data_IF_074379502249
#
_entry.id   IF_074379502249
#
_cell.length_a   1.000
_cell.length_b   1.000
_cell.length_c   1.000
_cell.angle_alpha   90.00
_cell.angle_beta   90.00
_cell.angle_gamma   90.00
#
_symmetry.space_group_name_H-M   'P 1'
#
loop_
_entity.id
_entity.type
_entity.pdbx_description
1 polymer ?
#
# COMPACT_ATOMS: atom_id res chain seq x y z
N UNK A 1 -19.21 -86.78 -42.35
CA UNK A 1 -18.00 -85.86 -43.35
C UNK A 1 -18.14 -84.42 -43.31
N UNK A 2 -17.70 -83.90 -42.36
CA UNK A 2 -16.19 -82.72 -42.50
C UNK A 2 -17.13 -81.41 -42.67
N UNK A 3 -17.65 -80.44 -41.82
CA UNK A 3 -17.23 -79.47 -41.01
C UNK A 3 -16.42 -78.79 -41.84
N UNK A 4 -17.08 -77.82 -41.71
CA UNK A 4 -17.04 -76.43 -42.48
C UNK A 4 -15.56 -75.31 -41.72
N UNK A 5 -14.82 -74.98 -42.88
CA UNK A 5 -13.50 -74.36 -41.95
C UNK A 5 -13.89 -73.27 -42.21
N UNK A 6 -13.94 -72.17 -41.27
CA UNK A 6 -14.37 -70.67 -41.03
C UNK A 6 -12.72 -69.93 -41.05
N UNK A 7 -12.09 -69.31 -41.61
CA UNK A 7 -10.77 -68.60 -40.95
C UNK A 7 -11.30 -67.53 -39.69
N UNK A 8 -10.13 -67.48 -38.86
CA UNK A 8 -10.23 -66.59 -37.88
C UNK A 8 -9.58 -65.11 -38.56
N UNK A 9 -10.37 -63.98 -38.10
CA UNK A 9 -10.13 -62.41 -38.63
C UNK A 9 -9.02 -61.79 -37.23
N UNK A 10 -7.90 -61.82 -38.61
CA UNK A 10 -7.04 -61.27 -37.51
C UNK A 10 -7.26 -59.53 -36.52
N UNK A 11 -8.05 -59.32 -35.24
CA UNK A 11 -7.95 -57.78 -35.10
C UNK A 11 -6.39 -57.77 -34.73
N UNK A 12 -6.25 -56.66 -35.37
CA UNK A 12 -5.36 -55.75 -35.32
C UNK A 12 -5.53 -54.85 -34.32
N UNK A 13 -4.81 -55.02 -33.32
CA UNK A 13 -5.25 -53.61 -31.65
C UNK A 13 -3.98 -52.43 -32.50
N UNK A 14 -4.46 -52.11 -32.93
CA UNK A 14 -3.38 -50.48 -33.06
C UNK A 14 -3.44 -49.86 -31.36
N UNK A 15 -2.32 -49.96 -30.91
CA UNK A 15 -2.03 -49.48 -29.34
C UNK A 15 -1.96 -48.33 -29.47
N UNK A 16 -2.50 -47.03 -29.59
CA UNK A 16 -2.08 -45.62 -29.69
C UNK A 16 -0.96 -45.40 -28.30
N UNK A 17 -0.26 -45.32 -28.91
CA UNK A 17 1.02 -44.81 -27.53
C UNK A 17 0.39 -43.10 -27.34
N UNK A 18 -0.40 -42.52 -27.04
CA UNK A 18 -0.97 -41.15 -26.22
C UNK A 18 0.83 -41.01 -25.69
N UNK A 19 1.79 -40.33 -26.37
CA UNK A 19 2.99 -39.57 -25.97
C UNK A 19 2.41 -37.97 -25.88
N UNK A 20 1.96 -37.95 -24.31
CA UNK A 20 2.01 -36.64 -23.67
C UNK A 20 2.91 -35.86 -24.37
N UNK A 21 3.04 -35.19 -25.29
CA UNK A 21 3.86 -34.14 -25.51
C UNK A 21 3.44 -32.88 -24.62
N UNK A 22 4.23 -33.19 -23.13
CA UNK A 22 4.61 -32.34 -22.59
C UNK A 22 5.20 -31.11 -23.03
N UNK A 23 3.90 -29.77 -23.60
CA UNK A 23 4.30 -28.68 -24.41
C UNK A 23 5.48 -28.20 -23.17
N UNK A 24 6.83 -28.03 -23.94
CA UNK A 24 7.68 -27.04 -22.84
C UNK A 24 7.11 -25.86 -22.54
N UNK A 25 6.53 -25.12 -21.54
CA UNK A 25 6.05 -24.24 -21.50
C UNK A 25 7.24 -23.38 -20.91
N UNK A 26 6.99 -22.23 -21.43
CA UNK A 26 8.16 -21.35 -21.32
C UNK A 26 8.51 -20.54 -19.78
N UNK A 27 9.59 -21.03 -19.18
CA UNK A 27 9.82 -20.75 -18.31
C UNK A 27 10.47 -18.92 -17.77
N UNK A 28 10.32 -18.11 -17.35
CA UNK A 28 10.57 -17.10 -17.28
C UNK A 28 12.08 -16.88 -16.14
N UNK A 29 12.96 -16.72 -16.06
CA UNK A 29 14.03 -16.58 -15.33
C UNK A 29 14.35 -15.25 -15.04
N UNK A 30 14.91 -14.85 -13.73
CA UNK A 30 15.60 -13.62 -13.35
C UNK A 30 17.01 -13.73 -13.78
N UNK A 31 17.60 -12.70 -14.85
CA UNK A 31 19.00 -12.62 -15.18
C UNK A 31 19.57 -11.83 -14.23
N UNK A 32 18.77 -10.74 -14.09
CA UNK A 32 20.19 -9.60 -12.89
C UNK A 32 18.78 -8.68 -12.00
N UNK A 33 19.53 -8.34 -11.15
CA UNK A 33 18.55 -7.07 -10.69
C UNK A 33 19.67 -6.04 -10.25
N UNK A 34 19.44 -4.68 -11.13
CA UNK A 34 19.99 -3.41 -11.20
C UNK A 34 19.12 -2.52 -10.41
N UNK A 35 19.91 -2.02 -9.24
CA UNK A 35 19.75 -1.15 -8.08
C UNK A 35 20.20 0.03 -7.92
N UNK A 36 19.53 1.32 -8.49
CA UNK A 36 20.00 2.54 -8.64
C UNK A 36 19.41 3.27 -7.43
N UNK A 37 20.07 4.51 -6.95
CA UNK A 37 19.60 5.56 -5.62
C UNK A 37 19.24 6.63 -6.24
N UNK A 38 18.53 7.09 -6.09
CA UNK A 38 17.93 8.34 -6.69
C UNK A 38 17.23 9.44 -5.25
N UNK A 39 17.66 10.54 -6.14
CA UNK A 39 17.27 11.90 -4.65
C UNK A 39 16.36 12.70 -5.73
N UNK A 40 15.17 12.86 -5.51
CA UNK A 40 14.54 13.51 -6.16
C UNK A 40 14.50 15.48 -5.40
N UNK A 41 14.52 15.97 -5.64
CA UNK A 41 14.55 17.20 -4.95
C UNK A 41 13.03 17.69 -4.40
N UNK A 42 12.48 18.49 -3.55
CA UNK A 42 10.63 18.67 -3.12
C UNK A 42 11.38 20.68 -3.72
N UNK A 43 9.95 20.75 -4.18
CA UNK A 43 9.51 22.04 -3.82
C UNK A 43 9.52 22.80 -3.13
N UNK A 44 9.29 22.10 -2.34
CA UNK A 44 9.10 22.94 -0.48
C UNK A 44 9.70 21.50 0.50
N UNK A 45 9.97 22.19 1.35
CA UNK A 45 10.58 20.85 2.38
C UNK A 45 9.04 20.47 3.39
N UNK A 46 9.19 19.27 3.03
CA UNK A 46 7.98 18.12 3.86
C UNK A 46 8.44 18.31 5.52
N UNK A 47 7.59 18.45 6.35
CA UNK A 47 7.43 18.94 7.48
C UNK A 47 6.62 17.90 8.12
N UNK A 48 7.27 17.49 9.44
CA UNK A 48 6.16 16.66 10.19
C UNK A 48 6.78 17.06 11.79
N UNK A 49 5.54 16.36 12.43
CA UNK A 49 5.79 16.66 13.59
C UNK A 49 7.56 16.53 14.16
N UNK A 50 7.48 15.33 13.40
CA UNK A 50 8.77 14.33 13.88
C UNK A 50 10.47 14.62 13.79
N UNK A 51 10.53 15.47 11.96
CA UNK A 51 10.73 15.69 11.23
C UNK A 51 10.87 16.78 10.21
N UNK A 52 11.82 17.33 9.23
CA UNK A 52 11.96 17.87 8.42
C UNK A 52 13.07 17.32 7.14
N UNK A 53 12.03 16.99 5.65
CA UNK A 53 13.03 16.38 4.37
C UNK A 53 12.69 17.81 3.17
N UNK A 54 14.16 17.89 2.59
CA UNK A 54 13.83 18.47 1.35
C UNK A 54 14.03 17.85 -0.45
N UNK A 55 14.04 16.46 -0.05
CA UNK A 55 14.41 15.50 -1.01
C UNK A 55 13.79 14.40 -0.68
N UNK A 56 12.57 13.22 -1.69
CA UNK A 56 12.94 12.16 -1.31
C UNK A 56 14.00 11.17 -2.24
N UNK A 57 14.44 10.89 -1.02
CA UNK A 57 15.72 9.70 -1.50
C UNK A 57 15.16 8.22 -1.48
N UNK A 58 15.19 7.55 -2.63
CA UNK A 58 15.56 5.74 -3.03
C UNK A 58 16.40 5.25 -3.40
N UNK A 59 15.46 3.84 -3.79
CA UNK A 59 16.64 3.23 -4.84
C UNK A 59 15.32 2.53 -5.79
N UNK A 60 15.53 2.34 -7.22
CA UNK A 60 14.77 1.37 -7.81
C UNK A 60 15.40 0.15 -7.80
N UNK A 61 14.59 -0.81 -8.07
CA UNK A 61 15.10 -2.01 -8.34
C UNK A 61 14.13 -2.50 -9.28
N UNK A 62 15.42 -2.84 -10.17
CA UNK A 62 15.28 -2.84 -11.80
C UNK A 62 15.27 -4.62 -12.01
N UNK A 63 14.55 -5.44 -11.84
CA UNK A 63 14.38 -6.95 -12.52
C UNK A 63 14.21 -6.73 -13.90
N UNK A 64 15.59 -7.45 -14.46
CA UNK A 64 15.47 -8.32 -15.63
C UNK A 64 15.65 -9.70 -15.96
N UNK A 65 14.56 -10.08 -16.81
CA UNK A 65 13.92 -11.37 -17.17
C UNK A 65 13.99 -11.94 -18.30
N UNK A 66 13.85 -13.22 -18.89
CA UNK A 66 13.54 -13.71 -20.13
C UNK A 66 12.73 -14.70 -20.11
N UNK A 67 11.99 -15.26 -21.64
CA UNK A 67 11.59 -16.46 -21.64
C UNK A 67 12.52 -17.43 -21.57
N UNK A 68 12.57 -18.65 -21.38
CA UNK A 68 13.71 -19.79 -21.92
C UNK A 68 13.42 -20.09 -23.07
N UNK A 69 12.43 -20.19 -23.47
CA UNK A 69 12.19 -20.90 -24.98
C UNK A 69 12.50 -19.58 -25.87
N UNK A 70 13.15 -20.40 -26.97
CA UNK A 70 13.69 -19.51 -28.18
C UNK A 70 12.50 -19.48 -29.33
N UNK A 71 12.43 -18.24 -29.96
CA UNK A 71 12.59 -16.74 -29.11
C UNK A 71 11.38 -16.39 -28.13
N UNK A 72 12.06 -16.02 -26.96
CA UNK A 72 11.27 -15.92 -25.84
C UNK A 72 11.78 -14.18 -25.89
N UNK A 73 10.36 -13.97 -24.91
CA UNK A 73 10.24 -12.20 -24.67
C UNK A 73 11.15 -12.24 -23.45
N UNK A 74 11.24 -10.70 -23.38
CA UNK A 74 12.25 -10.30 -22.31
C UNK A 74 11.49 -8.86 -21.20
N UNK A 75 11.86 -9.39 -20.08
CA UNK A 75 11.09 -7.83 -19.02
C UNK A 75 11.97 -7.32 -18.57
N UNK A 76 11.84 -6.02 -18.26
CA UNK A 76 12.60 -4.99 -17.51
C UNK A 76 11.43 -4.41 -16.35
N UNK A 77 11.33 -5.23 -14.99
CA UNK A 77 9.85 -5.03 -14.51
C UNK A 77 11.01 -3.88 -13.24
N UNK A 78 9.59 -3.31 -12.72
CA UNK A 78 10.15 -1.76 -11.64
C UNK A 78 9.28 -1.69 -10.63
N UNK A 79 10.30 -1.69 -9.63
CA UNK A 79 9.91 -1.55 -7.77
C UNK A 79 10.85 -0.34 -7.51
N UNK A 80 10.23 0.29 -6.50
CA UNK A 80 10.87 1.62 -5.68
C UNK A 80 10.81 1.44 -4.15
N UNK A 81 12.23 1.08 -3.36
CA UNK A 81 12.56 1.63 -2.24
C UNK A 81 12.80 2.69 -1.73
N UNK A 82 11.57 3.05 -0.64
CA UNK A 82 11.36 4.59 0.22
C UNK A 82 12.13 4.57 1.31
N UNK A 83 13.07 4.23 2.21
CA UNK A 83 13.12 3.78 3.21
C UNK A 83 12.87 5.35 3.79
N UNK A 84 12.10 5.14 5.22
CA UNK A 84 11.94 6.12 5.94
C UNK A 84 12.41 6.14 7.38
N UNK A 85 13.53 6.35 7.63
CA UNK A 85 14.14 6.22 9.63
C UNK A 85 12.59 6.38 10.77
N UNK A 86 12.28 7.33 10.97
CA UNK A 86 11.03 7.45 11.48
C UNK A 86 10.03 6.96 11.50
N UNK A 87 9.80 6.04 10.03
CA UNK A 87 8.63 5.69 10.04
C UNK A 87 8.88 4.19 9.92
N UNK A 88 9.67 3.83 8.91
CA UNK A 88 9.92 2.13 8.63
C UNK A 88 11.21 1.56 9.61
N UNK A 89 11.54 2.80 10.35
CA UNK A 89 12.88 1.78 11.49
C UNK A 89 14.18 1.51 10.60
N UNK A 90 13.90 2.14 9.14
CA UNK A 90 14.91 1.80 8.26
C UNK A 90 15.42 3.27 7.62
N UNK A 91 16.98 2.96 7.72
CA UNK A 91 17.85 4.14 6.96
C UNK A 91 18.06 3.82 5.64
N UNK A 92 19.25 4.77 5.01
CA UNK A 92 19.57 4.50 3.91
C UNK A 92 20.75 3.36 2.97
N UNK A 93 21.50 3.70 4.27
CA UNK A 93 22.51 2.30 4.31
C UNK A 93 21.83 0.95 4.51
N UNK A 94 20.78 0.68 5.49
CA UNK A 94 19.99 -0.53 5.88
C UNK A 94 19.22 -0.49 4.72
N UNK A 95 18.87 -0.06 4.21
CA UNK A 95 18.08 -0.27 2.81
C UNK A 95 19.14 -0.93 1.39
N UNK A 96 19.85 -0.05 1.32
CA UNK A 96 21.23 -0.36 0.65
C UNK A 96 21.31 -1.53 0.28
N UNK A 97 21.75 -2.00 2.08
CA UNK A 97 22.50 -3.62 2.42
C UNK A 97 21.72 -4.77 2.08
N UNK A 98 20.49 -4.06 2.86
CA UNK A 98 19.10 -4.95 2.63
C UNK A 98 18.75 -5.81 1.01
N UNK A 99 18.60 -4.76 0.08
CA UNK A 99 18.84 -4.61 -1.28
C UNK A 99 19.51 -5.60 -1.61
N UNK A 100 20.68 -5.28 -1.35
CA UNK A 100 21.78 -6.45 -2.22
C UNK A 100 21.89 -7.82 -1.42
N UNK A 101 21.12 -8.12 -0.25
CA UNK A 101 21.04 -9.66 0.06
C UNK A 101 20.23 -10.22 -0.66
N UNK A 102 19.06 -9.57 -0.77
CA UNK A 102 17.76 -9.67 -1.38
C UNK A 102 17.94 -10.08 -3.33
N UNK A 103 18.14 -9.11 -3.59
CA UNK A 103 19.26 -9.23 -4.95
C UNK A 103 19.96 -10.61 -4.96
N UNK A 104 20.86 -11.30 -4.45
CA UNK A 104 21.61 -12.04 -4.55
C UNK A 104 20.34 -13.26 -4.25
N UNK A 105 19.42 -13.53 -3.38
CA UNK A 105 18.67 -14.80 -3.21
C UNK A 105 17.59 -15.02 -4.64
N UNK A 106 17.29 -13.94 -5.35
CA UNK A 106 16.48 -13.56 -6.64
C UNK A 106 17.05 -13.97 -8.12
N UNK A 107 18.03 -13.39 -8.38
CA UNK A 107 18.76 -13.84 -9.07
C UNK A 107 19.20 -15.26 -9.40
N UNK A 108 18.44 -15.84 -10.71
CA UNK A 108 18.56 -16.82 -11.51
C UNK A 108 17.10 -17.69 -10.92
N UNK A 109 16.52 -17.34 -10.24
CA UNK A 109 15.17 -17.53 -9.85
C UNK A 109 14.26 -18.05 -11.20
N UNK A 110 13.36 -18.74 -11.25
CA UNK A 110 12.60 -19.03 -12.28
C UNK A 110 10.88 -18.71 -11.84
N UNK A 111 9.82 -18.59 -12.24
CA UNK A 111 8.62 -18.47 -13.15
C UNK A 111 8.12 -19.59 -13.88
N UNK A 112 7.09 -20.39 -13.66
CA UNK A 112 7.13 -21.51 -14.76
C UNK A 112 6.16 -20.56 -15.94
N UNK A 113 5.64 -19.67 -15.48
CA UNK A 113 4.41 -18.64 -16.54
C UNK A 113 3.18 -19.63 -17.11
N UNK A 114 2.92 -20.69 -16.41
CA UNK A 114 1.62 -21.19 -16.59
C UNK A 114 0.78 -21.06 -16.07
N UNK A 115 0.48 -20.59 -15.24
CA UNK A 115 -0.79 -20.42 -14.87
C UNK A 115 -0.25 -18.99 -13.20
N UNK A 116 -1.44 -17.96 -13.62
CA UNK A 116 -0.97 -16.38 -12.73
C UNK A 116 -1.19 -17.49 -11.00
N UNK A 117 -2.19 -18.31 -10.62
CA UNK A 117 -1.84 -18.69 -8.92
C UNK A 117 -0.61 -19.24 -8.62
N UNK A 118 -0.06 -19.69 -9.24
CA UNK A 118 1.04 -20.66 -9.21
C UNK A 118 2.12 -20.04 -9.16
N UNK A 119 2.41 -18.95 -10.50
CA UNK A 119 3.44 -17.85 -10.10
C UNK A 119 3.51 -16.39 -8.80
N UNK A 120 1.80 -16.39 -8.70
CA UNK A 120 2.12 -16.02 -7.51
C UNK A 120 2.33 -16.22 -6.05
N UNK A 121 1.80 -17.75 -5.70
CA UNK A 121 2.52 -18.49 -4.50
C UNK A 121 3.72 -18.78 -4.59
N UNK A 122 4.62 -18.64 -5.82
CA UNK A 122 6.06 -19.12 -6.05
C UNK A 122 6.29 -17.59 -5.61
N UNK A 123 5.53 -16.33 -6.18
CA UNK A 123 6.48 -15.41 -5.57
C UNK A 123 6.43 -14.90 -4.44
N UNK A 124 4.98 -14.83 -3.42
CA UNK A 124 4.84 -14.99 -1.98
C UNK A 124 5.98 -15.79 -1.22
N UNK A 125 6.09 -17.25 -1.79
CA UNK A 125 7.20 -18.20 -1.17
C UNK A 125 8.95 -16.86 -1.11
N UNK A 126 9.19 -16.58 -2.22
CA UNK A 126 10.32 -15.71 -2.39
C UNK A 126 9.99 -14.74 -1.10
N UNK A 127 9.08 -13.62 -1.04
CA UNK A 127 8.70 -12.77 -0.32
C UNK A 127 9.13 -13.15 1.09
N UNK A 128 8.37 -14.61 1.38
CA UNK A 128 8.44 -14.79 2.83
C UNK A 128 10.14 -14.94 3.20
N UNK A 129 10.50 -15.64 2.29
CA UNK A 129 12.24 -15.53 2.73
C UNK A 129 13.11 -14.17 2.92
N UNK A 130 12.34 -13.64 1.78
CA UNK A 130 13.31 -12.17 1.93
C UNK A 130 13.03 -11.56 3.80
N UNK A 131 11.57 -11.68 3.61
CA UNK A 131 11.33 -11.36 4.83
C UNK A 131 12.00 -11.95 6.30
N UNK A 132 12.37 -13.46 6.08
CA UNK A 132 12.89 -14.17 6.81
C UNK A 132 14.58 -13.53 7.14
N UNK A 133 15.10 -13.55 5.87
CA UNK A 133 16.54 -12.99 5.86
C UNK A 133 16.38 -11.16 6.13
N UNK A 134 15.36 -10.63 6.32
CA UNK A 134 15.13 -9.23 6.75
C UNK A 134 15.23 -8.83 8.32
N UNK A 135 15.12 -10.34 9.05
CA UNK A 135 14.61 -10.13 10.30
C UNK A 135 16.08 -11.01 10.61
N UNK A 136 16.81 -11.47 10.25
CA UNK A 136 17.83 -12.35 10.55
C UNK A 136 18.69 -11.19 10.60
N UNK A 137 19.10 -10.25 9.74
CA UNK A 137 19.95 -9.29 9.61
C UNK A 137 20.36 -8.22 10.41
N UNK A 138 18.93 -8.06 11.57
CA UNK A 138 18.90 -7.00 12.42
C UNK A 138 19.29 -5.58 11.90
N UNK A 139 19.07 -5.08 11.18
CA UNK A 139 19.35 -3.73 10.49
C UNK A 139 18.63 -3.27 10.90
N UNK A 140 18.70 -2.02 12.05
CA UNK A 140 17.67 -1.27 13.06
C UNK A 140 18.44 0.21 12.85
N UNK A 141 17.71 1.51 13.04
CA UNK A 141 18.03 2.11 13.68
C UNK A 141 18.15 2.35 14.70
N UNK A 142 17.22 1.90 15.61
CA UNK A 142 17.43 2.18 17.31
C UNK A 142 17.54 0.99 17.70
N UNK A 143 18.56 0.89 19.15
CA UNK A 143 19.06 -0.13 20.01
C UNK A 143 17.79 0.01 21.23
N UNK A 144 17.62 -1.84 21.54
CA UNK A 144 17.52 -2.65 20.60
C UNK A 144 16.53 -2.62 19.73
N UNK A 145 16.49 -3.15 18.73
CA UNK A 145 15.54 -3.43 17.39
C UNK A 145 14.39 -3.72 17.90
N UNK A 146 13.41 -3.35 17.90
CA UNK A 146 11.92 -3.65 17.78
C UNK A 146 11.49 -4.64 16.51
N UNK A 147 11.52 -5.60 17.22
CA UNK A 147 11.48 -6.78 15.61
C UNK A 147 10.43 -7.27 14.86
N UNK A 148 9.47 -6.27 14.77
CA UNK A 148 8.76 -6.62 13.55
C UNK A 148 8.80 -5.49 12.60
N UNK A 149 9.40 -4.58 12.36
CA UNK A 149 9.48 -3.56 11.20
C UNK A 149 10.66 -3.78 10.68
N UNK A 150 11.55 -4.59 10.52
CA UNK A 150 13.12 -4.53 9.70
C UNK A 150 13.06 -4.41 8.41
N UNK A 151 13.52 -4.00 7.34
CA UNK A 151 13.71 -3.45 5.67
C UNK A 151 12.04 -3.44 5.08
N UNK A 152 10.81 -3.09 5.78
CA UNK A 152 9.83 -2.96 5.02
C UNK A 152 10.08 -2.39 3.83
N UNK A 153 10.62 -1.15 3.68
CA UNK A 153 10.41 -0.57 2.66
C UNK A 153 11.47 -1.09 1.43
N UNK A 154 12.36 -1.89 1.93
CA UNK A 154 13.31 -2.69 0.91
C UNK A 154 12.27 -4.07 0.50
N UNK A 155 11.63 -4.76 0.88
CA UNK A 155 10.96 -5.70 0.78
C UNK A 155 9.67 -5.03 0.08
N UNK A 156 8.69 -3.82 0.45
CA UNK A 156 8.15 -4.10 -0.52
C UNK A 156 8.09 -3.46 -1.85
N UNK A 157 9.92 -2.25 -2.20
CA UNK A 157 10.13 -2.70 -3.48
C UNK A 157 10.88 -3.48 -4.37
N UNK A 158 10.94 -5.11 -3.61
CA UNK A 158 10.56 -6.55 -4.50
C UNK A 158 9.66 -6.57 -4.59
N UNK A 159 8.79 -6.56 -3.59
CA UNK A 159 7.62 -6.90 -3.94
C UNK A 159 6.84 -6.56 -5.18
N UNK A 160 6.78 -4.97 -5.03
CA UNK A 160 6.56 -4.17 -6.57
C UNK A 160 7.25 -4.70 -7.35
N UNK A 161 8.14 -5.18 -7.73
CA UNK A 161 9.12 -4.98 -9.02
C UNK A 161 8.89 -6.94 -9.72
N UNK A 162 8.50 -7.56 -8.67
CA UNK A 162 8.02 -8.78 -8.82
C UNK A 162 6.86 -9.14 -9.57
N UNK A 163 6.16 -7.94 -8.85
CA UNK A 163 4.22 -7.86 -9.26
C UNK A 163 4.11 -7.37 -10.66
N UNK A 164 5.20 -6.51 -10.77
CA UNK A 164 5.19 -5.44 -12.57
C UNK A 164 5.65 -6.74 -12.98
N UNK A 165 7.02 -7.78 -12.97
CA UNK A 165 7.38 -9.01 -13.39
C UNK A 165 5.89 -9.48 -13.73
N UNK A 166 5.01 -10.03 -13.27
CA UNK A 166 3.75 -11.19 -13.11
C UNK A 166 2.97 -10.23 -14.16
N UNK A 167 2.53 -9.01 -14.01
CA UNK A 167 1.88 -7.97 -15.05
C UNK A 167 2.55 -8.00 -16.35
N UNK A 168 3.09 -8.10 -16.83
CA UNK A 168 3.76 -8.23 -17.82
C UNK A 168 4.19 -9.37 -18.37
N UNK A 169 4.26 -10.78 -17.22
CA UNK A 169 4.50 -12.04 -18.15
C UNK A 169 2.78 -12.16 -18.79
N UNK A 170 1.85 -11.69 -17.60
CA UNK A 170 0.68 -12.33 -17.28
C UNK A 170 -0.64 -11.12 -18.67
N UNK A 171 0.79 -10.18 -19.20
CA UNK A 171 -0.09 -8.87 -19.92
C UNK A 171 -1.19 -8.31 -19.11
N UNK A 172 -0.98 -7.91 -17.65
CA UNK A 172 -2.08 -7.76 -16.75
C UNK A 172 -1.65 -6.50 -15.91
N UNK A 173 -2.86 -5.23 -16.22
CA UNK A 173 -2.43 -4.24 -15.02
C UNK A 173 -2.46 -4.73 -13.42
N UNK A 174 -1.41 -4.33 -12.57
CA UNK A 174 -1.21 -5.57 -11.35
C UNK A 174 -2.22 -5.10 -10.50
N UNK A 175 -3.55 -4.82 -10.79
CA UNK A 175 -4.22 -4.57 -9.69
C UNK A 175 -5.27 -5.55 -10.21
N UNK A 176 -5.12 -6.23 -11.47
CA UNK A 176 -5.25 -7.46 -11.68
C UNK A 176 -5.27 -8.60 -11.78
N UNK A 177 -3.91 -8.56 -10.94
CA UNK A 177 -3.23 -10.14 -10.22
C UNK A 177 -3.61 -10.22 -9.14
N UNK A 178 -4.59 -9.34 -8.36
CA UNK A 178 -4.96 -9.54 -7.05
C UNK A 178 -6.91 -9.55 -7.37
N UNK A 179 -6.96 -9.57 -8.34
CA UNK A 179 -8.95 -9.33 -8.84
C UNK A 179 -9.31 -10.60 -8.40
N UNK A 180 -10.12 -10.70 -7.25
CA UNK A 180 -10.99 -11.98 -7.12
C UNK A 180 -12.43 -11.36 -7.96
N UNK A 181 -12.54 -10.26 -8.23
CA UNK A 181 -13.45 -9.65 -8.81
C UNK A 181 -14.11 -8.98 -7.68
N UNK A 182 -13.58 -8.10 -6.97
CA UNK A 182 -13.87 -7.03 -6.21
C UNK A 182 -12.91 -5.73 -6.80
N UNK A 183 -12.58 -5.27 -7.27
CA UNK A 183 -12.40 -4.03 -8.47
C UNK A 183 -13.29 -2.51 -7.45
N UNK A 184 -12.28 -1.74 -6.84
CA UNK A 184 -13.06 -0.49 -6.46
C UNK A 184 -13.28 0.22 -8.21
N UNK A 185 -14.28 0.76 -8.14
CA UNK A 185 -14.81 1.05 -9.45
C UNK A 185 -14.15 2.88 -9.46
N UNK A 186 -14.17 3.48 -8.32
CA UNK A 186 -13.78 4.71 -7.70
C UNK A 186 -12.66 4.70 -6.49
N UNK A 187 -11.50 5.09 -6.85
CA UNK A 187 -11.06 5.57 -5.59
C UNK A 187 -11.19 6.85 -4.88
N UNK A 188 -10.87 7.09 -3.62
CA UNK A 188 -11.31 8.53 -2.92
C UNK A 188 -9.72 9.02 -3.02
N UNK A 189 -9.76 10.05 -3.43
CA UNK A 189 -8.11 11.02 -4.07
C UNK A 189 -8.34 12.33 -2.58
N UNK A 190 -7.44 12.33 -2.43
CA UNK A 190 -7.28 14.12 -1.23
C UNK A 190 -6.44 14.61 -2.55
N UNK A 191 -6.51 16.00 -2.04
CA UNK A 191 -5.70 16.60 -2.02
C UNK A 191 -4.19 16.54 -1.30
N UNK A 192 -3.02 17.38 -1.46
CA UNK A 192 -2.14 17.94 -0.90
C UNK A 192 -2.26 18.01 0.36
N UNK A 193 -1.64 16.86 1.42
CA UNK A 193 -1.56 17.17 3.01
C UNK A 193 -1.44 18.79 3.53
N UNK A 194 -2.41 19.50 4.09
CA UNK A 194 -1.73 20.51 4.40
C UNK A 194 -1.50 20.41 6.17
N UNK A 195 -0.58 21.31 6.38
CA UNK A 195 0.74 21.38 7.56
C UNK A 195 -0.71 21.84 8.41
N UNK A 196 -0.23 21.27 9.99
CA UNK A 196 -0.79 21.69 11.46
C UNK A 196 -0.80 22.95 11.59
N UNK A 197 0.41 23.71 11.05
CA UNK A 197 0.46 25.01 11.62
C UNK A 197 0.42 26.22 10.40
N UNK A 198 -0.98 25.24 9.62
CA UNK A 198 -1.63 26.15 8.55
C UNK A 198 -2.51 27.23 9.12
N UNK A 199 -2.59 28.59 8.66
CA UNK A 199 -3.68 29.58 8.79
C UNK A 199 -4.94 28.86 8.28
N UNK A 200 -6.22 29.12 9.48
CA UNK A 200 -7.35 28.59 9.09
C UNK A 200 -7.62 29.40 7.97
N UNK A 201 -7.64 30.54 7.47
CA UNK A 201 -7.87 31.83 6.31
C UNK A 201 -7.11 31.52 5.23
N UNK A 202 -5.87 30.38 4.64
CA UNK A 202 -5.27 29.89 3.98
C UNK A 202 -5.88 28.27 4.29
N UNK A 203 -6.39 27.79 4.82
CA UNK A 203 -7.08 26.23 4.27
C UNK A 203 -8.45 26.83 3.93
N UNK A 204 -9.38 27.80 4.09
CA UNK A 204 -10.62 28.21 3.77
C UNK A 204 -10.24 28.14 1.96
N UNK A 205 -9.41 29.35 2.00
CA UNK A 205 -9.24 29.76 0.86
C UNK A 205 -8.70 28.14 -0.03
N UNK A 206 -8.35 27.48 0.55
CA UNK A 206 -7.66 26.28 -0.08
C UNK A 206 -8.95 25.34 -0.65
N UNK A 207 -9.77 25.41 0.07
CA UNK A 207 -11.32 24.61 0.04
C UNK A 207 -11.93 25.20 -1.70
N UNK A 208 -11.81 26.31 -1.49
CA UNK A 208 -12.30 27.46 -2.48
C UNK A 208 -11.89 27.00 -3.91
N UNK A 209 -10.33 26.98 -3.99
CA UNK A 209 -10.01 26.71 -5.21
C UNK A 209 -9.55 25.18 -5.47
N UNK A 210 -9.70 23.90 -4.62
CA UNK A 210 -9.67 22.46 -4.48
C UNK A 210 -10.46 21.89 -5.39
N UNK A 211 -9.85 21.65 -6.27
CA UNK A 211 -10.40 20.86 -8.00
C UNK A 211 -11.86 20.03 -7.11
N UNK A 212 -13.19 19.86 -8.31
CA UNK A 212 -14.44 18.93 -7.66
C UNK A 212 -13.73 17.22 -7.23
N UNK A 213 -12.94 17.02 -8.35
CA UNK A 213 -12.51 15.50 -8.50
C UNK A 213 -11.77 14.96 -7.10
N UNK A 214 -11.27 15.97 -5.97
CA UNK A 214 -10.75 15.54 -4.59
C UNK A 214 -11.84 15.74 -3.73
N UNK A 215 -12.61 14.51 -3.77
CA UNK A 215 -13.69 14.48 -2.68
C UNK A 215 -13.22 14.99 -1.26
N UNK A 216 -11.77 15.21 -0.80
CA UNK A 216 -11.19 15.02 0.23
C UNK A 216 -10.71 16.05 0.86
N UNK A 217 -10.03 16.85 1.94
CA UNK A 217 -9.52 17.17 2.32
C UNK A 217 -8.55 16.89 3.46
N UNK A 218 -7.25 16.71 3.23
CA UNK A 218 -6.77 16.47 4.14
C UNK A 218 -5.62 17.33 5.26
N UNK A 219 -5.45 17.24 6.50
CA UNK A 219 -5.32 18.03 7.42
C UNK A 219 -4.48 17.86 8.34
N UNK A 220 -3.57 18.22 8.81
CA UNK A 220 -2.20 17.71 9.91
C UNK A 220 -3.26 18.25 10.96
N UNK A 221 -3.47 17.54 12.57
CA UNK A 221 -3.90 18.51 13.54
C UNK A 221 -2.85 17.81 14.61
N UNK A 222 -3.09 18.11 16.14
CA UNK A 222 -2.36 17.80 16.79
C UNK A 222 -1.59 18.91 18.19
N UNK A 223 -1.64 20.28 17.28
CA UNK A 223 -0.38 20.91 18.15
C UNK A 223 -0.80 21.76 19.37
N UNK A 224 -2.44 22.42 18.57
CA UNK A 224 -3.15 23.32 19.86
C UNK A 224 -4.53 22.97 19.29
N UNK A 225 -5.65 21.95 20.63
CA UNK A 225 -7.02 21.97 20.04
C UNK A 225 -7.64 22.81 19.92
N UNK A 226 -7.26 23.84 20.41
CA UNK A 226 -8.08 25.01 20.13
C UNK A 226 -7.96 25.86 18.96
N UNK A 227 -6.93 26.21 18.34
CA UNK A 227 -6.50 26.26 17.35
C UNK A 227 -6.73 25.58 15.61
N UNK A 228 -6.58 24.17 16.43
CA UNK A 228 -7.60 22.72 15.15
C UNK A 228 -8.61 23.67 15.44
N UNK A 229 -9.63 23.35 16.77
CA UNK A 229 -11.05 23.52 16.38
C UNK A 229 -11.32 24.72 15.67
N UNK A 230 -10.52 25.73 15.60
CA UNK A 230 -10.78 27.15 14.73
C UNK A 230 -10.39 26.69 13.08
N UNK A 231 -9.54 25.98 13.00
CA UNK A 231 -9.33 25.73 11.60
C UNK A 231 -10.26 24.49 11.00
N UNK A 232 -10.58 23.58 11.82
CA UNK A 232 -11.47 23.01 10.98
C UNK A 232 -12.88 23.71 11.10
N UNK A 233 -13.47 24.19 11.84
CA UNK A 233 -14.62 25.04 11.65
C UNK A 233 -14.51 26.40 10.32
N UNK A 234 -13.48 26.91 10.33
CA UNK A 234 -13.27 27.36 9.37
C UNK A 234 -13.00 26.81 7.57
N UNK A 235 -12.50 25.89 8.19
CA UNK A 235 -12.68 24.57 6.47
C UNK A 235 -14.19 24.17 6.09
N UNK A 236 -14.63 23.64 7.48
CA UNK A 236 -16.40 23.10 7.02
C UNK A 236 -17.18 24.59 6.61
N UNK A 237 -17.20 25.71 7.03
CA UNK A 237 -18.14 27.07 6.46
C UNK A 237 -17.27 27.20 5.14
N UNK A 238 -16.15 27.06 4.65
CA UNK A 238 -15.93 26.50 3.23
C UNK A 238 -16.17 25.72 2.62
N UNK A 239 -16.41 24.81 2.70
CA UNK A 239 -17.20 23.27 2.44
C UNK A 239 -18.57 23.65 2.21
N UNK A 240 -19.30 23.72 3.10
CA UNK A 240 -20.73 24.36 3.02
C UNK A 240 -21.04 25.33 2.24
N UNK A 241 -19.97 25.96 1.61
CA UNK A 241 -20.40 27.11 0.67
C UNK A 241 -19.69 26.88 -0.77
N UNK A 242 -18.87 25.97 -0.55
CA UNK A 242 -18.16 25.49 -1.93
C UNK A 242 -19.57 24.81 -3.10
N UNK A 243 -18.47 24.13 -4.28
CA UNK A 243 -19.20 23.94 -5.22
C UNK A 243 -19.41 22.17 -4.77
N UNK A 244 -18.34 21.49 -3.75
CA UNK A 244 -18.84 19.92 -3.58
C UNK A 244 -19.13 19.82 -1.94
N UNK A 245 -20.42 20.14 -1.11
CA UNK A 245 -20.59 20.29 0.05
C UNK A 245 -20.23 18.85 0.87
N UNK A 246 -20.24 17.74 -0.12
CA UNK A 246 -20.09 16.74 0.57
C UNK A 246 -18.37 16.22 0.81
N UNK A 247 -17.72 17.11 0.47
CA UNK A 247 -16.38 17.15 0.88
C UNK A 247 -15.41 16.67 2.40
N UNK A 248 -15.24 15.33 2.14
CA UNK A 248 -14.78 15.25 3.16
C UNK A 248 -13.80 15.76 4.01
N UNK A 249 -14.04 15.94 5.60
CA UNK A 249 -12.49 16.70 6.28
C UNK A 249 -11.71 15.54 7.09
N UNK A 250 -10.78 15.29 6.31
CA UNK A 250 -10.05 14.08 6.62
C UNK A 250 -8.62 14.60 7.61
N UNK A 251 -8.76 14.55 8.93
CA UNK A 251 -7.57 14.58 9.87
C UNK A 251 -7.04 14.02 10.49
N UNK A 252 -5.50 14.10 10.05
CA UNK A 252 -4.18 13.25 10.88
C UNK A 252 -3.62 13.58 11.94
N UNK A 253 -4.11 13.30 13.20
CA UNK A 253 -3.88 13.26 14.05
C UNK A 253 -2.17 13.22 14.79
N UNK A 254 -1.54 12.18 14.31
CA UNK A 254 -0.57 11.23 14.24
C UNK A 254 0.17 10.73 15.73
N UNK A 255 -0.75 10.67 16.29
CA UNK A 255 -1.06 9.99 17.78
C UNK A 255 -0.89 11.07 19.40
N UNK A 256 -1.19 12.93 18.56
CA UNK A 256 -1.21 13.53 19.57
C UNK A 256 -2.32 13.47 20.54
N UNK A 257 -3.22 13.01 20.45
CA UNK A 257 -4.10 12.85 21.79
C UNK A 257 -4.07 11.95 22.58
N UNK A 258 -3.23 10.52 22.17
CA UNK A 258 -2.44 9.64 23.08
C UNK A 258 -3.76 8.28 23.78
N UNK A 259 -4.48 9.08 24.08
CA UNK A 259 -5.28 8.33 25.08
C UNK A 259 -6.81 8.16 24.27
N UNK A 260 -8.01 7.10 24.76
CA UNK A 260 -9.42 7.03 24.41
C UNK A 260 -10.22 8.41 24.70
N UNK A 261 -9.79 8.83 25.46
CA UNK A 261 -10.84 9.60 26.81
C UNK A 261 -10.61 11.18 26.21
N UNK A 262 -8.95 11.38 25.79
CA UNK A 262 -8.88 12.67 25.51
C UNK A 262 -9.55 12.97 23.77
N UNK A 263 -9.13 11.74 23.15
CA UNK A 263 -9.76 11.24 21.85
C UNK A 263 -11.41 11.40 22.02
N UNK A 264 -11.84 10.87 22.18
CA UNK A 264 -13.46 11.28 22.22
C UNK A 264 -13.74 12.81 22.98
N UNK A 265 -13.33 13.30 23.74
CA UNK A 265 -13.30 14.32 24.15
C UNK A 265 -13.25 15.39 23.26
N UNK A 266 -11.86 15.41 22.11
CA UNK A 266 -11.88 16.14 21.21
C UNK A 266 -12.91 16.08 20.09
N UNK A 267 -12.90 14.65 19.73
CA UNK A 267 -13.97 13.95 18.52
C UNK A 267 -15.41 14.94 18.60
N UNK A 268 -15.79 14.58 20.00
CA UNK A 268 -17.24 15.34 20.43
C UNK A 268 -17.40 16.70 20.42
N UNK A 269 -16.33 17.85 20.68
CA UNK A 269 -16.57 19.13 20.24
C UNK A 269 -16.30 19.33 19.17
N UNK A 270 -15.30 18.97 18.19
CA UNK A 270 -15.24 19.11 16.67
C UNK A 270 -16.37 18.51 16.31
N UNK A 271 -17.38 17.44 16.34
CA UNK A 271 -18.33 17.38 15.18
C UNK A 271 -19.21 18.15 16.09
N UNK A 272 -19.68 18.46 16.89
CA UNK A 272 -20.57 19.22 17.24
C UNK A 272 -20.37 20.77 16.87
N UNK A 273 -19.56 21.52 16.91
CA UNK A 273 -18.72 22.42 15.71
C UNK A 273 -18.66 22.30 14.28
N UNK A 274 -18.59 21.72 13.82
CA UNK A 274 -18.70 21.16 12.48
C UNK A 274 -20.22 21.16 11.78
N UNK A 275 -20.95 20.57 13.00
CA UNK A 275 -22.29 20.32 12.65
C UNK A 275 -23.37 21.42 12.46
N UNK A 276 -22.64 22.41 13.89
CA UNK A 276 -23.32 24.00 13.73
C UNK A 276 -23.31 24.59 13.06
N UNK A 277 -22.25 24.65 12.50
CA UNK A 277 -21.99 25.71 10.84
C UNK A 277 -22.51 24.72 9.31
N UNK A 278 -23.61 23.89 10.06
CA UNK A 278 -24.18 23.36 8.51
C UNK A 278 -23.14 22.28 7.92
N UNK A 279 -22.06 21.70 8.47
CA UNK A 279 -21.22 20.82 7.67
C UNK A 279 -21.79 19.25 7.56
N UNK A 280 -22.14 19.08 6.34
CA UNK A 280 -23.14 17.51 6.45
C UNK A 280 -21.95 16.33 5.92
N UNK A 281 -21.00 16.75 5.74
CA UNK A 281 -19.45 15.88 5.21
C UNK A 281 -19.41 15.10 5.59
N UNK A 282 -18.20 14.04 5.33
CA UNK A 282 -17.71 12.71 6.31
C UNK A 282 -16.89 13.46 7.10
N UNK A 283 -16.45 13.18 8.07
CA UNK A 283 -15.08 13.31 9.09
C UNK A 283 -14.31 12.14 9.39
N UNK A 284 -13.47 12.58 8.63
CA UNK A 284 -12.42 11.15 8.93
C UNK A 284 -11.03 11.20 10.10
N UNK A 285 -10.65 10.86 10.99
CA UNK A 285 -9.48 10.58 12.16
C UNK A 285 -8.88 10.02 11.71
N UNK A 286 -7.57 10.25 11.13
CA UNK A 286 -6.59 9.12 10.88
C UNK A 286 -6.08 9.14 12.44
N UNK A 287 -5.16 8.30 13.40
CA UNK A 287 -4.36 7.62 14.44
C UNK A 287 -4.52 8.97 15.08
N UNK A 288 -5.33 8.91 15.79
CA UNK A 288 -5.78 10.08 17.45
C UNK A 288 -4.68 9.49 18.56
N UNK A 289 -4.76 7.92 18.80
CA UNK A 289 -4.22 7.44 20.10
C UNK A 289 -2.24 6.83 19.33
N UNK A 290 -2.14 6.67 20.40
CA UNK A 290 -0.75 6.08 20.82
C UNK A 290 -0.28 4.87 19.78
N UNK A 291 0.58 4.62 18.99
CA UNK A 291 0.97 3.25 18.08
C UNK A 291 0.29 1.98 18.93
N UNK A 292 1.22 1.87 20.22
CA UNK A 292 1.60 1.02 20.90
C UNK A 292 -0.22 0.50 21.70
N UNK A 293 -1.11 1.54 21.91
CA UNK A 293 -2.55 1.35 22.58
C UNK A 293 -3.35 0.57 21.27
N UNK A 294 -3.33 -0.20 20.69
CA UNK A 294 -4.70 -0.58 20.04
C UNK A 294 -5.64 -0.51 20.94
N UNK A 295 -5.75 -0.57 21.70
CA UNK A 295 -7.27 -1.14 22.60
C UNK A 295 -8.06 0.03 22.53
N UNK A 296 -6.96 1.80 22.94
CA UNK A 296 -7.68 2.96 23.04
C UNK A 296 -8.04 3.14 21.18
N UNK A 297 -7.37 3.03 20.51
CA UNK A 297 -8.39 3.32 19.41
C UNK A 297 -9.52 1.92 19.07
N UNK A 298 -9.50 1.02 19.12
CA UNK A 298 -10.48 0.19 19.35
C UNK A 298 -11.84 0.40 20.30
N UNK A 299 -11.49 1.10 21.21
CA UNK A 299 -12.71 2.05 22.21
C UNK A 299 -12.88 3.48 21.62
N UNK A 300 -12.13 3.82 21.05
CA UNK A 300 -12.69 5.50 20.09
C UNK A 300 -13.54 5.00 18.90
N UNK A 301 -13.26 3.76 18.22
CA UNK A 301 -13.83 3.54 16.91
C UNK A 301 -15.43 3.09 17.65
N UNK A 302 -15.24 1.87 18.66
CA UNK A 302 -16.81 1.64 18.76
C UNK A 302 -17.27 2.64 19.34
N UNK A 303 -17.31 3.74 20.25
CA UNK A 303 -17.81 4.68 20.79
C UNK A 303 -18.45 5.65 19.70
N UNK A 304 -17.55 5.93 18.68
CA UNK A 304 -17.87 6.32 17.62
C UNK A 304 -18.88 5.97 16.70
N UNK A 305 -18.76 4.69 16.43
CA UNK A 305 -19.82 4.11 15.72
C UNK A 305 -21.26 4.15 16.51
N UNK A 306 -21.53 3.83 17.61
CA UNK A 306 -22.34 4.55 18.26
C UNK A 306 -23.08 6.11 18.45
N UNK A 307 -22.34 6.92 17.76
CA UNK A 307 -22.45 8.13 17.68
C UNK A 307 -23.00 8.35 16.13
N UNK A 308 -22.95 7.50 15.28
CA UNK A 308 -23.10 7.67 13.84
C UNK A 308 -24.65 7.08 13.90
N UNK A 309 -25.08 6.49 14.79
CA UNK A 309 -26.65 6.29 14.91
C UNK A 309 -27.38 7.42 15.68
N UNK A 310 -26.73 8.96 16.48
CA UNK A 310 -27.39 9.33 17.18
C UNK A 310 -27.30 10.99 16.33
N UNK A 311 -26.10 10.58 16.00
CA UNK A 311 -25.84 12.47 15.01
C UNK A 311 -25.92 12.36 13.71
N UNK A 312 -26.33 13.32 12.99
CA UNK A 312 -26.51 13.34 11.15
C UNK A 312 -25.12 13.02 10.52
N UNK A 313 -24.33 13.12 11.23
CA UNK A 313 -22.67 13.44 10.42
C UNK A 313 -21.69 12.25 10.37
N UNK A 314 -21.42 11.28 9.64
CA UNK A 314 -20.56 10.39 9.43
C UNK A 314 -19.16 10.20 9.87
N UNK A 315 -18.91 9.53 10.70
CA UNK A 315 -17.41 9.80 11.59
C UNK A 315 -16.57 8.64 11.40
N UNK A 316 -15.69 8.74 11.20
CA UNK A 316 -14.27 7.31 10.66
C UNK A 316 -13.08 7.54 11.20
N UNK A 317 -13.24 6.16 11.52
CA UNK A 317 -11.39 5.86 12.40
C UNK A 317 -10.60 5.16 11.42
N UNK A 318 -8.89 5.74 11.07
CA UNK A 318 -8.39 5.42 10.60
C UNK A 318 -6.82 4.53 11.58
N UNK A 319 -6.55 4.12 11.58
CA UNK A 319 -5.43 3.53 12.29
C UNK A 319 -3.94 4.17 10.87
N UNK A 320 -3.04 4.31 11.44
CA UNK A 320 -2.24 4.52 10.28
C UNK A 320 -0.61 3.75 11.13
N UNK A 321 -0.31 4.42 12.61
CA UNK A 321 1.49 3.79 13.14
C UNK A 321 0.70 2.73 13.76
N UNK A 322 -0.39 2.57 14.09
CA UNK A 322 -0.73 1.19 15.14
C UNK A 322 -0.43 -0.28 13.74
N UNK A 323 -0.63 0.04 12.60
CA UNK A 323 -0.78 -1.23 11.81
C UNK A 323 0.23 -1.13 10.45
#
# INVERSE_FOLDING_TARGET
MTRTLSKPLMLLVMAILSLSVQSAYAQVRIDSIDLKAFKIPLNKAFKTSKASSSSCYGIFVLIQAHETVTPGRKFTALGSILPRTLVTNESRSDAWAGALAMRRILIGRTLDATHLAGDMATVQTWLEHLNELAITQKLTWEKPPTQPRQLRATLSGFDMALLDLLGQMYDKPICDLFDDGLSRKTIVRSAPTYNANAKSTYLASAVTKLHQDYPAIRIKIGLDFQKDLERLTAVAKAIVKSKVPSRTIWVDVNQAWKDSQTSLEHLKQIVDALIQVGYQGQFLCEQPTQETDMQALANVTQAVRQWSTQKQMPVKMMADEAI
#
